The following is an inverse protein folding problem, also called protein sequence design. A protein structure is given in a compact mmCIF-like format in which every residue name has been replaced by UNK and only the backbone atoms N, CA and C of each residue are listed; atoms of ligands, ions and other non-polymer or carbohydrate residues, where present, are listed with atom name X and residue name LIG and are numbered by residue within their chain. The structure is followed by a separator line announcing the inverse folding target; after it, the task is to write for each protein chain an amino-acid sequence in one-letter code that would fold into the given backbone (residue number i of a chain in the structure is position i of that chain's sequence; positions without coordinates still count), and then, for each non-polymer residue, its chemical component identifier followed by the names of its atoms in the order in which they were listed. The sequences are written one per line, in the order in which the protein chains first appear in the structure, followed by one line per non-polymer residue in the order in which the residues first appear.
data_IF_065075391544
#
_entry.id   IF_065075391544
#
_cell.length_a   1.000
_cell.length_b   1.000
_cell.length_c   1.000
_cell.angle_alpha   90.00
_cell.angle_beta   90.00
_cell.angle_gamma   90.00
#
_symmetry.space_group_name_H-M   'P 1'
#
loop_
_entity.id
_entity.type
_entity.pdbx_description
1 polymer ?
#
# COMPACT_ATOMS: atom_id res chain seq x y z
N UNK A 1 1.63 0.44 -6.18
CA UNK A 1 3.21 0.38 -5.87
C UNK A 1 4.84 -0.25 -7.01
N UNK A 2 5.84 0.02 -7.05
CA UNK A 2 6.55 -0.30 -7.89
C UNK A 2 7.56 -1.35 -6.85
N UNK A 3 7.97 -2.37 -7.69
CA UNK A 3 8.93 -3.77 -7.03
C UNK A 3 9.37 -4.52 -7.61
N UNK A 4 10.05 -5.39 -7.40
CA UNK A 4 10.56 -6.60 -7.86
C UNK A 4 9.88 -7.66 -7.49
N UNK A 5 9.33 -8.48 -9.10
CA UNK A 5 8.74 -9.78 -8.38
C UNK A 5 10.00 -11.22 -8.38
N UNK A 6 9.69 -11.81 -7.45
CA UNK A 6 10.79 -12.83 -6.73
C UNK A 6 9.99 -13.99 -6.48
N UNK A 7 10.25 -15.35 -6.49
CA UNK A 7 10.14 -16.50 -6.07
C UNK A 7 8.31 -16.83 -6.66
N UNK A 8 8.30 -17.10 -7.56
CA UNK A 8 6.60 -17.38 -7.96
C UNK A 8 6.67 -18.87 -7.71
N UNK A 9 5.41 -18.77 -7.12
CA UNK A 9 5.38 -20.54 -7.02
C UNK A 9 4.18 -20.97 -6.85
N UNK A 10 3.56 -22.39 -7.01
CA UNK A 10 2.21 -22.60 -6.61
C UNK A 10 2.37 -23.32 -5.26
N UNK A 11 1.21 -22.45 -4.69
CA UNK A 11 0.98 -23.26 -3.42
C UNK A 11 -0.02 -24.25 -3.05
N UNK A 12 -0.10 -25.13 -2.69
CA UNK A 12 -0.82 -26.40 -2.49
C UNK A 12 -1.53 -26.06 -0.87
N UNK A 13 -2.47 -25.78 -0.32
CA UNK A 13 -2.84 -26.03 0.96
C UNK A 13 -3.15 -27.29 1.72
N UNK A 14 -3.62 -27.70 2.38
CA UNK A 14 -3.73 -28.77 3.82
C UNK A 14 -5.45 -28.81 3.45
N UNK A 15 -6.32 -27.43 3.04
CA UNK A 15 -7.49 -27.12 2.82
C UNK A 15 -7.41 -26.43 1.59
N UNK A 16 -8.38 -26.24 0.74
CA UNK A 16 -8.56 -25.53 0.12
C UNK A 16 -8.18 -25.64 -1.60
N UNK A 17 -8.51 -25.09 -2.55
CA UNK A 17 -7.73 -25.00 -3.89
C UNK A 17 -5.76 -24.30 -4.07
N UNK A 18 -5.24 -25.15 -4.91
CA UNK A 18 -3.90 -24.23 -4.94
C UNK A 18 -3.95 -22.99 -5.59
N UNK A 19 -3.48 -21.87 -5.34
CA UNK A 19 -3.08 -20.69 -5.75
C UNK A 19 -1.90 -20.12 -6.23
N UNK A 20 -1.48 -19.31 -7.05
CA UNK A 20 -0.30 -18.72 -7.29
C UNK A 20 0.00 -17.73 -6.18
N UNK A 21 1.14 -18.18 -5.80
CA UNK A 21 2.18 -17.02 -4.94
C UNK A 21 3.30 -15.99 -5.49
N UNK A 22 3.70 -15.32 -5.31
CA UNK A 22 4.88 -14.72 -5.36
C UNK A 22 5.64 -13.39 -4.75
N UNK A 23 6.52 -13.74 -4.49
CA UNK A 23 7.15 -12.57 -3.46
C UNK A 23 7.38 -11.18 -4.29
N UNK A 24 7.28 -10.19 -3.56
CA UNK A 24 7.26 -9.00 -3.86
C UNK A 24 8.35 -7.93 -3.23
N UNK A 25 9.28 -7.54 -3.71
CA UNK A 25 10.38 -6.81 -2.93
C UNK A 25 9.86 -4.98 -3.41
N UNK A 26 9.06 -4.69 -2.79
CA UNK A 26 8.21 -2.97 -3.20
C UNK A 26 9.45 -2.37 -2.82
N UNK A 27 9.78 -0.99 -3.76
CA UNK A 27 10.08 -0.05 -3.94
C UNK A 27 9.61 1.04 -2.91
N UNK A 28 10.90 1.45 -1.74
CA UNK A 28 10.04 2.52 -0.55
C UNK A 28 11.55 3.27 -0.14
N UNK A 29 11.30 4.47 -0.24
CA UNK A 29 11.73 6.07 0.48
C UNK A 29 12.16 6.76 -0.91
N UNK A 30 12.93 7.76 -1.44
CA UNK A 30 13.03 8.37 -2.04
C UNK A 30 14.43 7.90 -3.00
N UNK A 31 14.13 8.11 -4.41
CA UNK A 31 14.92 7.59 -5.23
C UNK A 31 16.83 7.43 -5.26
N UNK A 32 17.46 8.08 -4.11
CA UNK A 32 18.32 8.49 -4.02
C UNK A 32 18.30 7.68 -2.67
N UNK A 33 17.80 7.20 -1.87
CA UNK A 33 17.97 6.21 -1.08
C UNK A 33 16.58 5.15 -0.90
N UNK A 34 16.58 4.20 -1.42
CA UNK A 34 15.88 3.37 -1.88
C UNK A 34 16.00 1.91 -1.21
N UNK A 35 15.29 1.95 -0.05
CA UNK A 35 14.88 0.81 0.89
C UNK A 35 13.45 -0.38 0.19
N UNK A 36 13.83 -1.41 0.52
CA UNK A 36 12.55 -2.43 -0.16
C UNK A 36 11.96 -3.17 1.11
N UNK A 37 10.80 -3.16 1.32
CA UNK A 37 9.77 -4.15 2.10
C UNK A 37 9.48 -4.83 1.07
N UNK A 38 9.50 -6.23 1.65
CA UNK A 38 9.22 -7.87 1.04
C UNK A 38 7.48 -7.77 1.52
N UNK A 39 6.95 -8.17 0.59
CA UNK A 39 5.45 -8.95 0.77
C UNK A 39 5.39 -10.51 0.49
N UNK A 40 4.47 -11.31 1.31
CA UNK A 40 4.59 -12.47 0.27
C UNK A 40 3.21 -12.26 -0.07
N UNK A 41 2.91 -12.61 -1.42
CA UNK A 41 1.89 -12.36 -2.09
C UNK A 41 0.82 -13.60 -2.74
N UNK A 42 -0.70 -13.44 -2.46
CA UNK A 42 -1.08 -14.65 -3.01
C UNK A 42 -1.78 -13.80 -4.63
N UNK A 43 -1.12 -14.45 -5.66
CA UNK A 43 -1.99 -13.32 -7.03
C UNK A 43 -3.91 -13.73 -7.03
N UNK A 44 -4.38 -12.68 -6.95
CA UNK A 44 -5.78 -12.87 -7.12
C UNK A 44 -6.21 -12.21 -9.10
N UNK A 45 -6.98 -12.91 -9.07
CA UNK A 45 -7.81 -13.04 -10.93
C UNK A 45 -7.40 -13.21 -11.75
N UNK A 46 -7.48 -13.65 -12.82
CA UNK A 46 -7.17 -14.32 -13.89
C UNK A 46 -6.11 -13.54 -14.86
N UNK A 47 -6.44 -12.41 -14.83
CA UNK A 47 -5.38 -11.59 -15.68
C UNK A 47 -4.06 -11.36 -15.09
N UNK A 48 -3.51 -10.84 -13.28
CA UNK A 48 -2.96 -11.09 -12.67
C UNK A 48 -1.98 -12.49 -12.83
N UNK A 49 -3.03 -13.46 -12.43
CA UNK A 49 -2.01 -15.32 -12.78
C UNK A 49 -1.62 -15.53 -14.08
N UNK A 50 -2.27 -15.14 -15.05
CA UNK A 50 -1.62 -15.14 -16.42
C UNK A 50 -0.41 -14.13 -16.16
N UNK A 51 -0.65 -12.99 -16.28
CA UNK A 51 0.47 -12.19 -16.46
C UNK A 51 2.54 -12.59 -15.36
N UNK A 52 1.65 -13.14 -14.03
CA UNK A 52 3.03 -13.49 -13.22
C UNK A 52 3.08 -14.90 -13.81
N UNK A 53 2.24 -16.00 -13.89
CA UNK A 53 3.05 -16.65 -14.82
C UNK A 53 3.80 -17.14 -15.71
N UNK A 54 3.73 -15.56 -16.63
CA UNK A 54 4.62 -15.53 -17.96
C UNK A 54 5.55 -15.44 -17.03
N UNK A 55 5.65 -14.59 -15.94
CA UNK A 55 7.11 -14.23 -15.86
C UNK A 55 8.01 -15.39 -14.94
N UNK A 56 7.75 -16.73 -14.82
CA UNK A 56 8.49 -17.20 -14.15
C UNK A 56 9.57 -17.96 -14.68
N UNK A 57 9.85 -18.03 -16.12
CA UNK A 57 10.93 -18.06 -16.33
C UNK A 57 12.04 -17.05 -16.48
N UNK A 58 11.24 -16.28 -16.47
CA UNK A 58 12.42 -14.45 -16.59
C UNK A 58 12.91 -14.94 -14.61
N UNK A 59 11.84 -14.78 -14.08
CA UNK A 59 12.46 -15.39 -12.73
C UNK A 59 13.91 -15.88 -12.17
N UNK A 60 12.76 -17.31 -12.97
CA UNK A 60 13.71 -18.47 -12.37
C UNK A 60 15.33 -18.28 -13.26
N UNK A 61 15.81 -17.68 -14.35
CA UNK A 61 16.45 -17.02 -15.02
C UNK A 61 17.47 -15.90 -14.13
N UNK A 62 16.85 -15.68 -12.66
CA UNK A 62 17.60 -14.54 -11.96
C UNK A 62 17.58 -13.28 -12.77
N UNK A 63 16.38 -12.92 -13.81
CA UNK A 63 16.90 -11.42 -14.73
C UNK A 63 15.85 -10.58 -13.60
N UNK A 64 15.71 -9.25 -13.78
CA UNK A 64 14.96 -8.42 -12.64
C UNK A 64 13.80 -8.28 -13.57
N UNK A 65 12.90 -8.76 -12.65
CA UNK A 65 11.70 -8.50 -12.99
C UNK A 65 10.63 -6.94 -12.33
N UNK A 66 10.99 -5.94 -12.85
CA UNK A 66 10.38 -5.60 -12.05
C UNK A 66 8.55 -4.75 -12.87
N UNK A 67 8.08 -4.83 -11.68
CA UNK A 67 6.28 -4.73 -12.04
C UNK A 67 6.22 -3.07 -11.14
N UNK A 68 4.46 -2.45 -11.96
CA UNK A 68 3.89 -1.96 -11.33
C UNK A 68 3.00 -2.60 -10.79
N UNK A 69 2.22 -2.63 -9.72
CA UNK A 69 1.27 -3.65 -8.92
C UNK A 69 0.19 -2.85 -7.76
N UNK A 70 -0.96 -3.12 -8.00
CA UNK A 70 -1.61 -3.04 -6.44
C UNK A 70 -2.08 -4.35 -5.82
N UNK A 71 -2.06 -3.98 -4.83
CA UNK A 71 -2.15 -5.02 -3.55
C UNK A 71 -3.51 -4.65 -3.15
N UNK A 72 -4.06 -5.39 -2.20
CA UNK A 72 -4.99 -5.92 -1.60
C UNK A 72 -5.38 -6.42 -0.10
N UNK A 73 -5.36 -6.45 0.50
CA UNK A 73 -6.07 -7.17 1.90
C UNK A 73 -4.74 -7.34 2.46
N UNK A 74 -3.80 -6.36 2.87
CA UNK A 74 -2.73 -6.37 4.07
C UNK A 74 -2.90 -6.61 5.20
N UNK A 75 -2.00 -8.10 5.44
CA UNK A 75 -1.84 -8.65 7.14
C UNK A 75 -0.37 -8.95 7.77
N UNK A 76 -0.79 -9.02 8.25
CA UNK A 76 0.78 -9.37 9.07
C UNK A 76 0.47 -11.40 9.33
N UNK A 77 2.13 -11.95 8.94
CA UNK A 77 2.25 -13.13 9.77
C UNK A 77 3.31 -13.69 10.45
N UNK A 78 3.22 -13.72 11.51
CA UNK A 78 4.12 -14.28 12.91
C UNK A 78 4.90 -15.58 12.56
N UNK A 79 5.82 -15.69 12.44
CA UNK A 79 6.61 -16.99 12.69
C UNK A 79 7.63 -17.05 12.72
N UNK A 80 8.20 -18.22 13.70
CA UNK A 80 9.08 -18.78 14.24
C UNK A 80 10.73 -19.22 13.09
N UNK A 81 11.68 -18.70 13.18
CA UNK A 81 12.97 -19.14 12.38
C UNK A 81 13.72 -20.48 12.68
N UNK A 82 12.88 -21.73 11.91
CA UNK A 82 13.48 -23.03 12.65
C UNK A 82 15.15 -23.25 11.75
N UNK A 83 15.91 -22.52 11.70
CA UNK A 83 17.34 -22.37 10.74
C UNK A 83 17.97 -21.30 11.02
N UNK A 84 19.36 -21.90 10.36
CA UNK A 84 19.94 -20.62 10.76
C UNK A 84 20.69 -19.64 11.61
N UNK A 85 21.21 -18.80 11.77
CA UNK A 85 21.60 -18.07 13.26
C UNK A 85 20.53 -17.43 14.27
N UNK A 86 19.07 -17.31 13.31
CA UNK A 86 17.91 -16.82 13.91
C UNK A 86 17.15 -17.62 14.29
N UNK A 87 17.77 -19.00 14.38
CA UNK A 87 16.70 -20.19 15.24
C UNK A 87 15.87 -19.88 16.26
N UNK A 88 15.19 -19.94 16.50
CA UNK A 88 14.11 -20.02 17.81
C UNK A 88 13.69 -17.95 17.76
N UNK A 89 14.42 -17.61 17.12
CA UNK A 89 13.73 -15.91 16.95
C UNK A 89 12.27 -16.21 16.38
N UNK A 90 11.44 -14.66 17.03
CA UNK A 90 10.36 -15.10 16.30
C UNK A 90 10.46 -13.74 15.06
N UNK A 91 9.69 -13.94 13.80
CA UNK A 91 9.60 -12.84 12.20
C UNK A 91 8.41 -12.58 12.19
N UNK A 92 8.33 -11.60 10.97
CA UNK A 92 7.11 -11.05 10.99
C UNK A 92 7.18 -10.95 9.23
N UNK A 93 6.40 -11.61 8.59
CA UNK A 93 5.58 -11.40 7.27
C UNK A 93 4.74 -10.69 6.78
N UNK A 94 4.85 -9.79 6.18
CA UNK A 94 3.73 -9.10 5.49
C UNK A 94 3.18 -9.71 4.33
N UNK A 95 2.19 -9.85 4.46
CA UNK A 95 1.02 -10.52 3.41
C UNK A 95 0.18 -10.02 2.73
N UNK A 96 -0.13 -10.12 1.69
CA UNK A 96 -1.02 -9.18 0.81
C UNK A 96 -1.74 -10.29 -0.51
N UNK A 97 -2.37 -9.31 -0.97
CA UNK A 97 -3.42 -10.21 -2.16
C UNK A 97 -2.92 -8.92 -3.39
N UNK A 98 -2.21 -9.98 -4.62
CA UNK A 98 -1.63 -8.83 -5.50
C UNK A 98 -2.62 -9.07 -6.79
N UNK A 99 -3.07 -8.08 -6.96
CA UNK A 99 -5.22 -7.54 -7.39
C UNK A 99 -4.62 -7.20 -8.86
N UNK A 100 -3.36 -6.55 -9.00
CA UNK A 100 -3.37 -5.91 -10.39
C UNK A 100 -1.89 -5.63 -10.60
N UNK A 101 -1.73 -6.13 -12.26
CA UNK A 101 -0.44 -5.70 -12.31
C UNK A 101 -0.29 -4.67 -13.85
N UNK A 102 0.10 -3.32 -13.33
CA UNK A 102 -0.29 -2.00 -14.50
C UNK A 102 0.80 -2.34 -15.83
N UNK A 103 2.06 -2.90 -15.48
CA UNK A 103 2.89 -2.86 -16.78
C UNK A 103 4.35 -3.91 -15.62
N UNK A 104 4.92 -4.50 -17.07
CA UNK A 104 6.04 -5.28 -16.78
C UNK A 104 7.04 -4.97 -17.65
N UNK A 105 8.65 -4.71 -16.74
CA UNK A 105 9.65 -4.78 -17.08
C UNK A 105 10.51 -6.02 -17.11
N UNK A 106 11.17 -6.42 -17.43
CA UNK A 106 12.49 -7.57 -17.59
C UNK A 106 13.50 -7.17 -18.36
N UNK A 107 14.74 -7.17 -17.15
CA UNK A 107 16.10 -6.44 -17.61
C UNK A 107 15.85 -5.03 -17.90
N UNK A 108 15.33 -4.15 -18.12
CA UNK A 108 14.51 -2.38 -18.39
C UNK A 108 13.59 -2.47 -19.38
N UNK A 109 13.50 -3.72 -20.30
CA UNK A 109 12.91 -4.01 -21.47
C UNK A 109 11.28 -3.95 -21.20
N UNK A 110 10.57 -3.41 -20.91
CA UNK A 110 8.83 -3.10 -21.45
C UNK A 110 8.38 -4.04 -21.62
N UNK A 111 7.83 -5.30 -21.38
CA UNK A 111 7.37 -6.21 -21.66
C UNK A 111 5.72 -6.76 -21.76
N UNK A 112 5.25 -5.94 -20.94
CA UNK A 112 3.73 -5.82 -20.65
C UNK A 112 3.40 -4.33 -20.05
N UNK A 113 2.11 -4.09 -20.60
CA UNK A 113 1.33 -2.65 -20.53
C UNK A 113 0.24 -2.79 -20.06
N UNK A 114 -0.40 -3.00 -18.93
CA UNK A 114 -1.92 -2.44 -19.56
C UNK A 114 -2.81 -1.37 -19.87
N UNK A 115 -3.36 -1.56 -20.62
CA UNK A 115 -4.45 -0.57 -21.29
C UNK A 115 -5.32 0.50 -20.10
N UNK A 116 -5.51 1.61 -20.08
CA UNK A 116 -6.79 2.14 -19.48
C UNK A 116 -8.10 1.43 -19.81
N UNK A 117 -8.38 0.83 -19.06
CA UNK A 117 -9.74 0.39 -19.11
C UNK A 117 -10.81 1.99 -18.99
N UNK A 118 -11.40 2.32 -20.14
CA UNK A 118 -12.14 3.33 -19.70
C UNK A 118 -12.98 3.58 -18.43
N UNK A 119 -12.67 4.12 -17.51
CA UNK A 119 -13.41 4.45 -16.86
C UNK A 119 -14.95 5.15 -17.29
N UNK A 120 -15.76 3.79 -17.07
CA UNK A 120 -17.37 4.80 -17.06
C UNK A 120 -17.35 5.56 -15.82
N UNK A 121 -17.05 6.92 -16.49
CA UNK A 121 -17.64 8.32 -15.22
C UNK A 121 -18.96 7.96 -15.47
N UNK A 122 -19.35 7.85 -14.22
CA UNK A 122 -20.90 7.86 -13.60
C UNK A 122 -21.01 9.43 -13.09
N UNK A 123 -21.74 9.74 -14.77
CA UNK A 123 -22.42 11.22 -15.28
C UNK A 123 -23.16 11.10 -13.99
N UNK A 124 -23.73 11.32 -12.73
CA UNK A 124 -24.41 11.98 -12.20
C UNK A 124 -23.93 13.32 -12.11
N UNK A 125 -24.02 14.09 -13.12
CA UNK A 125 -24.45 15.17 -12.97
C UNK A 125 -25.94 15.71 -12.64
N UNK A 126 -25.55 16.67 -11.53
CA UNK A 126 -26.88 17.48 -10.79
C UNK A 126 -27.23 18.08 -11.92
N UNK A 127 -28.00 18.31 -13.03
CA UNK A 127 -28.61 19.50 -13.40
C UNK A 127 -29.00 20.51 -12.17
N UNK A 128 -28.45 21.87 -12.07
CA UNK A 128 -28.37 22.82 -11.05
C UNK A 128 -29.50 23.36 -12.29
N UNK A 129 -31.17 23.71 -12.55
CA UNK A 129 -31.47 24.73 -13.13
C UNK A 129 -30.55 26.20 -12.53
N UNK A 130 -29.83 26.96 -13.40
CA UNK A 130 -29.88 28.42 -13.33
C UNK A 130 -31.21 29.23 -13.70
N UNK A 131 -31.84 29.92 -12.36
CA UNK A 131 -32.65 31.02 -12.16
C UNK A 131 -31.98 32.02 -12.01
N UNK A 132 -31.67 33.00 -13.17
CA UNK A 132 -31.15 34.19 -12.94
C UNK A 132 -32.35 35.39 -12.35
N UNK A 133 -32.23 35.95 -11.30
CA UNK A 133 -32.78 37.23 -10.94
C UNK A 133 -31.57 37.74 -9.76
N UNK A 134 -30.85 39.03 -10.17
CA UNK A 134 -30.85 39.73 -8.54
C UNK A 134 -31.20 40.97 -9.06
N UNK A 135 -31.50 42.23 -8.15
CA UNK A 135 -30.36 42.67 -7.86
C UNK A 135 -30.94 43.37 -5.60
N UNK A 136 -29.52 44.11 -5.64
CA UNK A 136 -29.85 45.18 -4.71
C UNK A 136 -29.66 44.87 -3.12
N UNK A 137 -28.50 45.01 -2.95
CA UNK A 137 -28.02 46.50 -1.66
C UNK A 137 -29.00 45.99 -0.34
N UNK A 138 -27.50 45.88 0.93
CA UNK A 138 -27.33 46.99 2.26
C UNK A 138 -26.91 46.51 3.07
N UNK A 139 -25.71 46.31 3.74
CA UNK A 139 -24.54 47.45 4.80
C UNK A 139 -25.24 46.77 6.07
N UNK A 140 -23.82 46.90 6.50
CA UNK A 140 -23.48 47.16 8.14
C UNK A 140 -23.83 45.78 9.05
N UNK A 141 -22.89 45.58 9.63
CA UNK A 141 -22.15 46.02 10.93
C UNK A 141 -21.71 44.28 11.69
N UNK A 142 -20.13 44.72 11.31
CA UNK A 142 -19.08 44.08 12.53
C UNK A 142 -19.79 44.81 14.13
N UNK A 143 -19.27 44.20 15.36
CA UNK A 143 -18.46 44.37 15.85
C UNK A 143 -17.44 43.32 16.56
N UNK A 144 -15.87 42.74 16.67
CA UNK A 144 -15.36 42.27 17.52
C UNK A 144 -15.54 43.33 18.70
N UNK A 145 -14.75 42.54 19.88
CA UNK A 145 -14.28 41.68 20.50
C UNK A 145 -14.26 40.89 21.99
N UNK A 146 -14.10 39.95 22.61
CA UNK A 146 -13.76 40.31 23.93
C UNK A 146 -12.56 38.80 24.13
N UNK A 147 -11.58 39.39 24.65
CA UNK A 147 -11.00 38.94 25.43
C UNK A 147 -10.51 39.28 26.68
N UNK A 148 -10.18 38.78 27.90
CA UNK A 148 -9.51 37.54 28.39
C UNK A 148 -9.82 37.41 29.75
N UNK A 149 -9.44 36.17 30.38
CA UNK A 149 -8.97 36.38 31.77
C UNK A 149 -8.04 34.88 32.24
N UNK A 150 -7.21 35.17 32.33
CA UNK A 150 -6.11 34.28 33.17
C UNK A 150 -7.15 33.87 34.28
N UNK A 151 -6.18 32.97 35.25
CA UNK A 151 -5.93 32.51 36.78
C UNK A 151 -5.39 31.40 36.43
N UNK A 152 -3.94 30.58 36.56
CA UNK A 152 -3.18 30.79 38.03
C UNK A 152 -3.82 29.38 38.54
N UNK A 153 -1.99 28.91 38.82
CA UNK A 153 -1.75 28.03 39.71
C UNK A 153 -2.24 26.86 40.10
N UNK A 154 -1.55 25.54 40.56
CA UNK A 154 -0.89 25.50 41.57
C UNK A 154 -0.03 23.84 41.49
N UNK A 155 1.04 23.68 41.32
CA UNK A 155 1.87 22.47 41.63
C UNK A 155 2.42 22.51 42.98
N UNK A 156 2.15 21.38 43.32
CA UNK A 156 3.61 21.18 44.23
C UNK A 156 4.76 19.71 44.22
N UNK A 157 5.60 19.76 43.93
CA UNK A 157 7.31 18.68 43.66
C UNK A 157 6.90 17.69 44.94
N UNK A 158 7.46 16.83 44.82
CA UNK A 158 8.50 15.56 46.04
C UNK A 158 7.64 14.56 45.62
N UNK A 159 8.59 13.53 45.59
CA UNK A 159 9.74 12.86 46.23
C UNK A 159 9.98 11.57 45.87
N UNK A 160 11.64 11.65 45.75
CA UNK A 160 12.24 10.83 45.61
C UNK A 160 11.68 9.23 46.29
N UNK A 161 12.19 8.26 46.22
CA UNK A 161 13.36 6.85 46.53
C UNK A 161 13.35 5.91 46.23
N UNK A 162 14.80 5.08 45.40
CA UNK A 162 15.65 4.60 46.01
C UNK A 162 15.14 3.43 46.15
N UNK A 163 15.70 2.22 45.64
CA UNK A 163 16.46 1.39 46.35
C UNK A 163 15.50 -0.39 46.48
N UNK A 164 15.53 -1.08 45.52
CA UNK A 164 16.64 -2.60 45.38
C UNK A 164 16.86 -3.38 44.00
#
# INVERSE_FOLDING_TARGET
GLGYLNRIREVKPKKGDAFLACDIAALNGPSDDVSYVRFDTRVSGSEAQHLVRRCIQAVDAEKKVMIGFRLGDLWTDTFTYSKGKRAGEQGVSLKARLLFVSWIKVDGKLVYKAEPKPTETDERDPEVPVTSDAPAAQQASAPEPSKPVADAADAPALAVAESF
#
